data_IF_577586763703
#
_entry.id   IF_577586763703
#
_cell.length_a   1.000
_cell.length_b   1.000
_cell.length_c   1.000
_cell.angle_alpha   90.00
_cell.angle_beta   90.00
_cell.angle_gamma   90.00
#
_symmetry.space_group_name_H-M   'P 1'
#
loop_
_entity.id
_entity.type
_entity.pdbx_description
1 polymer ?
#
# COMPACT_ATOMS: atom_id res chain seq x y z
N UNK A 1 -1.14 6.77 -9.68
CA UNK A 1 -1.32 7.20 -8.91
C UNK A 1 -0.76 7.46 -7.65
N UNK A 2 -0.63 8.31 -6.41
CA UNK A 2 0.08 8.25 -5.31
C UNK A 2 0.45 7.13 -4.79
N UNK A 3 -0.34 6.47 -4.60
CA UNK A 3 -0.77 4.71 -4.35
C UNK A 3 0.14 4.08 -4.63
N UNK A 4 -0.42 3.63 -6.14
CA UNK A 4 1.20 2.95 -7.33
C UNK A 4 2.01 3.30 -7.01
N UNK A 5 2.56 4.72 -7.34
CA UNK A 5 3.76 4.97 -7.03
C UNK A 5 4.75 4.51 -5.60
N UNK A 6 3.60 5.10 -4.06
CA UNK A 6 4.14 4.24 -2.92
C UNK A 6 4.45 2.56 -3.06
N UNK A 7 3.34 1.64 -3.71
CA UNK A 7 3.87 0.57 -3.62
C UNK A 7 4.77 0.05 -4.73
N UNK A 8 5.01 0.95 -5.80
CA UNK A 8 6.53 0.75 -6.93
C UNK A 8 7.96 0.98 -5.79
N UNK A 9 7.90 1.92 -5.21
CA UNK A 9 8.97 2.99 -4.16
C UNK A 9 9.10 2.08 -2.66
N UNK A 10 8.46 1.41 -2.52
CA UNK A 10 8.30 1.18 -0.96
C UNK A 10 9.90 0.56 -0.82
N UNK A 11 10.52 0.32 -1.84
CA UNK A 11 11.78 -0.23 -0.85
C UNK A 11 12.90 1.42 -0.98
N UNK A 12 12.30 2.35 -1.76
CA UNK A 12 13.24 3.58 -2.30
C UNK A 12 12.93 4.41 -0.93
N UNK A 13 13.66 4.81 0.04
CA UNK A 13 13.03 5.45 0.64
C UNK A 13 13.31 7.19 0.63
N UNK A 14 14.00 7.73 -0.31
CA UNK A 14 14.17 8.55 -1.26
C UNK A 14 12.95 9.24 -1.82
N UNK A 15 12.68 8.55 -2.81
CA UNK A 15 11.46 8.42 -4.12
C UNK A 15 10.00 8.21 -3.18
N UNK A 16 10.06 7.48 -2.00
CA UNK A 16 8.97 7.72 -1.18
C UNK A 16 8.99 8.93 -0.63
N UNK A 17 9.73 9.50 -0.11
CA UNK A 17 9.86 10.72 0.66
C UNK A 17 9.29 12.47 -0.43
N UNK A 18 9.25 12.06 -1.71
CA UNK A 18 8.56 12.99 -2.34
C UNK A 18 7.29 12.32 -2.80
N UNK A 19 6.77 11.41 -2.42
CA UNK A 19 5.17 11.01 -2.73
C UNK A 19 4.40 11.62 -1.89
N UNK A 20 3.16 11.84 -2.08
CA UNK A 20 2.25 13.07 -1.38
C UNK A 20 1.78 12.34 0.03
N UNK A 21 1.25 11.08 -0.26
CA UNK A 21 1.25 9.95 1.12
C UNK A 21 2.22 10.56 2.33
N UNK A 22 3.32 10.71 2.17
CA UNK A 22 4.29 10.92 3.38
C UNK A 22 3.81 12.37 3.93
N UNK A 23 2.95 13.05 3.05
CA UNK A 23 2.25 14.11 4.24
C UNK A 23 0.51 14.23 4.26
N UNK A 24 0.11 12.59 4.30
CA UNK A 24 -1.39 12.61 4.37
C UNK A 24 -1.47 13.13 5.77
N UNK A 25 -2.68 12.86 6.20
CA UNK A 25 -3.26 12.48 7.73
C UNK A 25 -3.14 11.42 8.38
N UNK A 26 -2.67 10.27 7.53
CA UNK A 26 -2.86 8.91 7.88
C UNK A 26 -1.71 8.98 8.57
N UNK A 27 -0.02 9.59 7.65
CA UNK A 27 1.14 9.56 8.39
C UNK A 27 1.56 10.48 9.16
N UNK A 28 0.11 11.65 9.17
CA UNK A 28 1.05 12.52 10.07
C UNK A 28 0.38 12.14 11.23
N UNK A 29 -0.80 11.73 11.72
CA UNK A 29 -1.58 11.14 12.92
C UNK A 29 -0.71 9.77 13.63
N UNK A 30 -0.24 9.13 12.36
CA UNK A 30 0.43 7.76 13.24
C UNK A 30 1.91 8.97 13.88
N UNK A 31 2.73 9.55 13.08
CA UNK A 31 4.16 10.16 13.19
C UNK A 31 3.82 10.89 14.50
N UNK A 32 3.13 12.27 14.50
CA UNK A 32 3.12 13.45 15.05
C UNK A 32 3.38 14.20 13.91
N UNK A 33 2.89 15.82 13.80
CA UNK A 33 2.90 17.18 13.45
C UNK A 33 4.81 17.23 13.01
N UNK A 34 5.51 17.30 13.99
CA UNK A 34 7.38 17.55 14.12
C UNK A 34 7.71 16.14 13.67
N UNK A 35 7.19 15.19 13.30
CA UNK A 35 7.97 13.83 12.83
C UNK A 35 8.95 14.28 11.97
N UNK A 36 10.22 13.58 11.84
CA UNK A 36 11.12 13.69 10.84
C UNK A 36 10.83 12.93 9.17
N UNK A 37 11.20 13.50 8.36
CA UNK A 37 11.10 13.02 7.28
C UNK A 37 11.06 11.40 7.58
N UNK A 38 12.16 10.50 7.59
CA UNK A 38 12.08 9.23 8.06
C UNK A 38 11.14 8.57 8.82
N UNK A 39 10.68 9.29 9.99
CA UNK A 39 10.02 8.46 10.96
C UNK A 39 8.26 8.48 9.50
N UNK A 40 8.47 9.84 8.87
CA UNK A 40 7.20 9.74 8.72
C UNK A 40 7.03 8.61 6.87
N UNK A 41 8.03 8.13 6.73
CA UNK A 41 8.18 7.51 5.16
C UNK A 41 8.18 6.02 5.74
N UNK A 42 8.79 5.61 7.09
CA UNK A 42 8.77 4.45 7.86
C UNK A 42 6.91 4.24 8.58
N UNK A 43 6.53 4.92 8.85
CA UNK A 43 4.71 5.31 8.88
C UNK A 43 4.44 4.77 7.88
N UNK A 44 4.45 5.74 6.95
CA UNK A 44 3.96 5.00 5.40
C UNK A 44 3.93 3.59 4.95
N UNK A 45 5.47 3.25 5.37
CA UNK A 45 6.16 1.70 5.14
C UNK A 45 4.96 0.98 5.89
N UNK A 46 4.78 0.95 7.06
CA UNK A 46 3.86 0.65 8.31
C UNK A 46 2.58 0.20 7.63
N UNK A 47 1.90 1.74 6.99
CA UNK A 47 0.41 1.88 7.30
C UNK A 47 0.54 0.92 5.81
N UNK A 48 1.49 1.13 4.88
CA UNK A 48 0.64 -0.16 3.84
C UNK A 48 1.39 -1.55 4.25
N UNK A 49 1.98 -1.47 4.92
CA UNK A 49 2.23 -3.27 5.34
C UNK A 49 1.01 -3.90 6.38
N UNK A 50 1.14 -2.64 7.44
CA UNK A 50 -0.84 -3.05 7.86
C UNK A 50 -1.99 -3.35 6.78
N UNK A 51 -2.20 -2.82 5.57
CA UNK A 51 -3.44 -2.56 4.36
C UNK A 51 -2.86 -4.16 4.10
N UNK A 52 -1.74 -4.52 3.51
CA UNK A 52 -1.20 -5.84 2.79
C UNK A 52 -1.43 -7.22 4.16
N UNK A 53 -1.20 -7.07 5.30
CA UNK A 53 -1.94 -8.15 6.03
C UNK A 53 -3.36 -7.95 6.53
N UNK A 54 -4.05 -6.81 5.87
CA UNK A 54 -5.82 -7.14 6.07
C UNK A 54 -5.87 -7.59 4.59
N UNK A 55 -4.96 -7.29 3.25
CA UNK A 55 -5.73 -8.17 2.37
C UNK A 55 -5.36 -9.67 2.52
N UNK A 56 -4.09 -10.50 2.85
CA UNK A 56 -3.90 -11.60 3.18
C UNK A 56 -4.59 -12.18 4.42
N UNK A 57 -5.27 -11.77 5.35
CA UNK A 57 -6.65 -12.09 6.33
C UNK A 57 -7.61 -12.12 5.84
N UNK A 58 -8.04 -11.42 4.72
CA UNK A 58 -9.29 -11.64 3.71
C UNK A 58 -9.03 -12.85 3.10
N UNK A 59 -10.26 -14.06 2.82
CA UNK A 59 -10.23 -15.15 2.19
C UNK A 59 -10.64 -14.69 0.97
N UNK A 60 -10.95 -13.67 0.63
CA UNK A 60 -11.71 -13.41 -0.88
C UNK A 60 -10.23 -12.60 -1.03
N UNK A 61 -9.39 -11.79 -1.08
CA UNK A 61 -9.02 -10.65 -1.06
C UNK A 61 -7.28 -11.57 -1.44
N UNK A 62 -7.24 -12.44 -0.19
CA UNK A 62 -5.83 -12.86 -0.15
C UNK A 62 -5.24 -13.38 -1.44
N UNK A 63 -5.59 -13.74 -2.17
CA UNK A 63 -5.21 -14.34 -3.74
C UNK A 63 -4.33 -12.84 -4.43
N UNK A 64 -4.66 -11.51 -3.72
CA UNK A 64 -4.22 -10.00 -4.46
C UNK A 64 -2.69 -9.97 -3.65
N UNK A 65 -3.13 -10.12 -2.32
CA UNK A 65 -1.66 -10.38 -1.57
C UNK A 65 -0.57 -11.03 -1.87
N UNK A 66 -0.44 -11.85 -2.41
CA UNK A 66 0.60 -12.98 -2.69
C UNK A 66 0.98 -11.72 -4.35
N UNK A 67 0.52 -11.79 -4.98
CA UNK A 67 0.71 -10.62 -6.25
C UNK A 67 1.57 -9.35 -6.16
N UNK A 68 0.47 -9.01 -5.00
CA UNK A 68 1.07 -7.40 -4.19
C UNK A 68 2.48 -7.44 -3.48
N UNK A 69 2.51 -8.72 -3.08
CA UNK A 69 3.82 -9.10 -2.26
C UNK A 69 5.15 -9.54 -2.81
N UNK A 70 4.84 -10.22 -3.97
CA UNK A 70 5.95 -10.69 -5.20
C UNK A 70 6.38 -9.29 -6.04
N UNK A 71 5.53 -8.58 -6.27
CA UNK A 71 5.61 -7.63 -7.13
C UNK A 71 6.51 -6.48 -6.37
N UNK A 72 6.25 -6.42 -5.38
CA UNK A 72 6.58 -4.68 -4.89
C UNK A 72 7.69 -4.89 -3.28
N UNK A 73 6.79 -6.22 -2.74
CA UNK A 73 7.53 -6.14 -1.01
C UNK A 73 8.90 -6.89 -1.29
N UNK A 74 8.93 -8.36 -2.10
CA UNK A 74 9.82 -9.44 -2.50
C UNK A 74 9.73 -9.82 -3.61
N UNK A 75 9.86 -8.90 -4.73
CA UNK A 75 10.40 -8.59 -6.04
C UNK A 75 11.16 -10.27 -6.56
N UNK A 76 10.61 -11.41 -6.90
CA UNK A 76 11.43 -12.49 -7.85
C UNK A 76 11.63 -12.12 -9.02
N UNK A 77 11.39 -10.49 -9.58
CA UNK A 77 12.11 -10.20 -11.09
C UNK A 77 11.18 -9.38 -11.53
N UNK A 78 10.89 -9.71 -12.86
CA UNK A 78 10.36 -8.67 -13.60
C UNK A 78 8.85 -9.27 -13.76
N UNK A 79 7.22 -8.51 -13.96
CA UNK A 79 6.39 -9.17 -13.59
C UNK A 79 5.36 -10.17 -14.22
N UNK A 80 6.47 -10.56 -15.63
CA UNK A 80 5.88 -11.97 -16.33
C UNK A 80 6.90 -13.10 -15.39
N UNK A 81 8.25 -12.96 -14.80
CA UNK A 81 8.69 -13.66 -13.88
C UNK A 81 7.67 -13.62 -12.64
N UNK A 82 7.14 -12.73 -12.10
CA UNK A 82 6.15 -13.00 -10.95
C UNK A 82 4.90 -13.76 -11.33
N UNK A 83 4.26 -13.45 -12.46
CA UNK A 83 3.39 -14.40 -12.98
C UNK A 83 3.70 -15.66 -13.23
N UNK A 84 5.05 -16.35 -13.63
CA UNK A 84 5.27 -17.53 -13.81
C UNK A 84 5.70 -17.85 -12.62
N UNK A 85 5.96 -17.36 -11.46
CA UNK A 85 6.41 -17.39 -10.23
C UNK A 85 5.27 -18.40 -9.43
N UNK A 86 4.06 -17.30 -9.56
CA UNK A 86 2.81 -17.81 -8.97
C UNK A 86 2.06 -18.70 -9.71
N UNK A 87 2.58 -19.29 -10.56
CA UNK A 87 1.45 -20.38 -11.79
C UNK A 87 0.45 -19.74 -12.35
N UNK A 88 0.43 -18.61 -12.57
CA UNK A 88 -0.86 -17.78 -13.79
C UNK A 88 -0.59 -17.51 -14.81
N UNK A 89 -1.65 -17.11 -15.79
CA UNK A 89 -1.18 -15.95 -16.88
C UNK A 89 -0.72 -15.27 -16.32
N UNK A 90 -0.06 -14.28 -17.55
CA UNK A 90 0.08 -12.75 -16.89
C UNK A 90 -1.25 -11.97 -17.24
N UNK A 91 -2.03 -12.14 -17.81
CA UNK A 91 -3.03 -11.59 -17.84
C UNK A 91 -4.41 -11.73 -16.14
N UNK A 92 -3.92 -12.36 -16.07
CA UNK A 92 -4.32 -12.84 -14.61
C UNK A 92 -4.09 -12.33 -13.46
N UNK A 93 -2.34 -12.45 -13.50
CA UNK A 93 -1.59 -11.58 -12.83
C UNK A 93 -1.76 -9.98 -13.11
N UNK A 94 -2.21 -9.45 -14.36
CA UNK A 94 -1.87 -8.27 -14.55
C UNK A 94 -3.51 -7.54 -13.85
N UNK A 95 -4.49 -8.40 -14.05
CA UNK A 95 -6.10 -8.15 -13.41
C UNK A 95 -5.60 -8.08 -11.76
N UNK A 96 -4.82 -9.54 -11.05
CA UNK A 96 -4.64 -9.19 -9.77
C UNK A 96 -4.11 -7.84 -9.14
N UNK A 97 -3.44 -7.99 -10.28
CA UNK A 97 -1.88 -6.79 -9.69
C UNK A 97 -3.30 -5.28 -9.58
N UNK A 98 -3.77 -5.60 -10.14
CA UNK A 98 -4.78 -4.06 -10.71
C UNK A 98 -5.59 -4.06 -9.41
N UNK A 99 -6.28 -5.01 -9.48
CA UNK A 99 -7.38 -4.95 -8.52
C UNK A 99 -6.55 -4.84 -6.86
N UNK A 100 -5.94 -5.49 -6.84
CA UNK A 100 -4.73 -5.12 -5.66
C UNK A 100 -4.18 -3.88 -5.00
N UNK A 101 -4.21 -2.95 -6.18
CA UNK A 101 -3.99 -2.17 -5.84
C UNK A 101 -4.84 -1.08 -5.30
N UNK A 102 -6.46 -1.60 -6.19
CA UNK A 102 -7.10 -0.90 -5.71
C UNK A 102 -7.81 -0.72 -4.59
N UNK A 103 -7.47 -1.86 -4.16
CA UNK A 103 -7.55 -3.06 -2.80
C UNK A 103 -6.55 -2.02 -1.77
N UNK A 104 -5.92 -1.61 -1.73
CA UNK A 104 -4.82 -0.78 -0.93
C UNK A 104 -5.27 0.28 -1.16
N UNK A 105 -5.63 1.03 -2.27
CA UNK A 105 -6.54 2.51 -2.60
C UNK A 105 -7.24 2.56 -1.14
N UNK A 106 -8.26 1.67 -1.29
CA UNK A 106 -9.69 1.72 -0.74
C UNK A 106 -9.22 1.31 1.28
N UNK A 107 -8.47 0.69 1.18
CA UNK A 107 -8.10 0.76 2.65
C UNK A 107 -7.59 2.01 2.93
N UNK A 108 -6.34 2.66 2.49
CA UNK A 108 -6.17 3.91 3.16
C UNK A 108 -7.05 4.25 2.91
N UNK A 109 -7.94 4.45 2.50
CA UNK A 109 -9.11 5.75 2.07
C UNK A 109 -10.08 5.41 3.36
N UNK A 110 -10.08 4.75 3.27
CA UNK A 110 -11.25 4.23 4.42
C UNK A 110 -10.62 4.52 5.97
N UNK A 111 -9.16 4.33 6.02
CA UNK A 111 -8.78 4.52 7.18
C UNK A 111 -8.65 6.22 7.69
N UNK A 112 -8.09 6.87 6.57
CA UNK A 112 -8.06 8.45 6.10
C UNK A 112 -9.89 8.83 6.65
N UNK A 113 -11.00 8.56 6.31
CA UNK A 113 -12.39 8.44 6.49
C UNK A 113 -12.61 8.81 7.82
N UNK A 114 -11.56 7.50 8.71
CA UNK A 114 -12.12 7.41 9.82
C UNK A 114 -11.10 7.91 10.99
N UNK A 115 -10.36 8.57 10.73
CA UNK A 115 -9.67 9.88 10.89
C UNK A 115 -10.85 10.95 11.34
N UNK A 116 -11.32 11.32 10.56
CA UNK A 116 -12.60 12.51 10.81
C UNK A 116 -13.20 12.33 11.86
N UNK A 117 -12.78 13.11 12.89
CA UNK A 117 -14.47 12.61 14.27
C UNK A 117 -15.31 13.08 14.44
N UNK A 118 -16.52 12.16 14.14
CA UNK A 118 -18.03 12.53 14.15
C UNK A 118 -17.98 14.11 14.91
N UNK A 119 -17.86 15.21 14.50
CA UNK A 119 -18.40 16.50 14.89
C UNK A 119 -19.76 16.26 15.29
N UNK A 120 -20.15 16.65 16.81
CA UNK A 120 -21.38 16.11 17.38
C UNK A 120 -21.75 17.84 17.09
N UNK A 121 -22.39 17.48 16.48
CA UNK A 121 -23.21 19.22 15.83
C UNK A 121 -24.25 19.52 17.01
N UNK A 122 -23.32 21.10 17.32
CA UNK A 122 -23.94 21.90 17.77
C UNK A 122 -24.91 22.57 17.06
#
# INVERSE_FOLDING_TARGET
TAVNEAMKNYRQRDLLAENPLVRSNLVIRKTGGEASPIDRIEALQSIIAACLGEIERSPVDSKFHRVLYRTFINPVGSQEKVADFLNMSFSTYRRYLKTGIERITALLWKQECSLVPETPGY
#
